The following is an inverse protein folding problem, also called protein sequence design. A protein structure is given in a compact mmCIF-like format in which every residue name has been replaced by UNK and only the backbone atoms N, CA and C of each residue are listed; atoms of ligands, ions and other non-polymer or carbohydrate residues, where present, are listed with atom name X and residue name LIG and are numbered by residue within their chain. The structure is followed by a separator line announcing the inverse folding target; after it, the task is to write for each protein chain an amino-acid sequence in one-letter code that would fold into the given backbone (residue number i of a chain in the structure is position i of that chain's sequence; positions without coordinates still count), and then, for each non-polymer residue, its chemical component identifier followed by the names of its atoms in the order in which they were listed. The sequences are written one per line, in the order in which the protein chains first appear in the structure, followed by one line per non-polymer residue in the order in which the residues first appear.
data_IF_652779428654
#
_entry.id   IF_652779428654
#
_cell.length_a   1.000
_cell.length_b   1.000
_cell.length_c   1.000
_cell.angle_alpha   90.00
_cell.angle_beta   90.00
_cell.angle_gamma   90.00
#
_symmetry.space_group_name_H-M   'P 1'
#
loop_
_entity.id
_entity.type
_entity.pdbx_description
1 polymer ?
#
# COMPACT_ATOMS: atom_id res chain seq x y z
N UNK A 1 35.49 5.96 22.59
CA UNK A 1 34.40 5.15 21.78
C UNK A 1 33.96 4.07 22.33
N UNK A 2 32.85 3.82 23.24
CA UNK A 2 32.24 2.61 23.17
C UNK A 2 32.09 1.78 22.16
N UNK A 3 33.12 0.54 22.43
CA UNK A 3 33.43 -0.79 22.06
C UNK A 3 31.92 -0.97 21.85
N UNK A 4 31.62 -1.74 20.40
CA UNK A 4 30.30 -1.88 19.86
C UNK A 4 30.19 -3.30 19.93
N UNK A 5 29.64 -4.10 20.96
CA UNK A 5 29.52 -5.55 21.29
C UNK A 5 29.13 -6.60 19.89
N UNK A 6 30.21 -7.62 19.78
CA UNK A 6 30.29 -8.31 18.46
C UNK A 6 28.96 -8.59 17.91
N UNK A 7 28.46 -9.07 16.75
CA UNK A 7 27.77 -9.31 16.48
C UNK A 7 27.98 -11.12 17.16
N UNK A 8 26.61 -11.63 17.35
CA UNK A 8 26.19 -13.17 17.63
C UNK A 8 25.98 -13.58 16.40
N UNK A 9 25.48 -15.28 17.03
CA UNK A 9 25.72 -15.91 15.93
C UNK A 9 24.32 -15.73 14.67
N UNK A 10 24.80 -16.59 13.52
CA UNK A 10 24.00 -16.25 12.46
C UNK A 10 22.16 -16.32 12.98
N UNK A 11 21.20 -15.28 12.28
CA UNK A 11 19.87 -15.49 12.86
C UNK A 11 19.49 -16.63 13.01
N UNK A 12 19.04 -17.30 13.88
CA UNK A 12 18.42 -18.81 13.90
C UNK A 12 17.11 -18.99 13.58
N UNK A 13 15.74 -19.70 13.60
CA UNK A 13 14.74 -19.81 13.07
C UNK A 13 14.01 -19.49 13.99
N UNK A 14 14.30 -19.49 15.06
CA UNK A 14 13.70 -19.18 16.49
C UNK A 14 13.68 -17.60 16.34
N UNK A 15 15.27 -17.03 16.41
CA UNK A 15 15.22 -15.49 16.60
C UNK A 15 14.53 -14.47 15.33
N UNK A 16 14.52 -15.82 13.80
CA UNK A 16 13.29 -15.02 13.17
C UNK A 16 12.10 -14.97 13.52
N UNK A 17 11.75 -15.71 14.27
CA UNK A 17 10.28 -16.17 14.36
C UNK A 17 9.41 -15.37 15.81
N UNK A 18 10.76 -15.29 16.31
CA UNK A 18 10.45 -14.33 17.02
C UNK A 18 10.29 -12.65 17.31
N UNK A 19 11.46 -12.37 15.73
CA UNK A 19 11.58 -10.82 15.64
C UNK A 19 9.86 -10.90 14.62
N UNK A 20 9.20 -11.99 13.81
CA UNK A 20 8.37 -11.84 12.90
C UNK A 20 6.72 -11.76 14.36
N UNK A 21 6.92 -12.44 15.02
CA UNK A 21 6.05 -12.18 16.37
C UNK A 21 5.76 -10.84 16.72
N UNK A 22 6.60 -10.00 17.21
CA UNK A 22 7.22 -8.79 17.58
C UNK A 22 6.54 -7.63 16.13
N UNK A 23 6.72 -8.05 15.26
CA UNK A 23 6.60 -7.28 13.89
C UNK A 23 5.14 -7.72 14.04
N UNK A 24 4.65 -8.38 13.65
CA UNK A 24 3.04 -8.63 13.47
C UNK A 24 2.19 -8.00 14.74
N UNK A 25 2.75 -8.19 16.13
CA UNK A 25 1.90 -7.16 17.38
C UNK A 25 1.98 -6.08 16.87
N UNK A 26 2.96 -5.55 16.23
CA UNK A 26 2.15 -3.75 16.11
C UNK A 26 1.95 -3.39 14.32
N UNK A 27 2.35 -4.01 13.30
CA UNK A 27 2.09 -4.19 12.33
C UNK A 27 1.54 -5.01 11.47
N UNK A 28 -0.08 -5.14 10.88
CA UNK A 28 -0.32 -6.05 9.40
C UNK A 28 0.57 -6.20 8.30
N UNK A 29 1.13 -6.97 8.10
CA UNK A 29 1.83 -7.28 6.79
C UNK A 29 1.07 -8.06 6.16
N UNK A 30 1.94 -8.49 4.76
CA UNK A 30 1.76 -9.85 4.20
C UNK A 30 3.01 -10.61 4.03
N UNK A 31 3.16 -11.55 3.35
CA UNK A 31 3.85 -12.92 3.85
C UNK A 31 5.36 -11.96 3.03
N UNK A 32 4.90 -11.34 1.57
CA UNK A 32 5.91 -10.74 0.99
C UNK A 32 6.95 -10.07 1.91
N UNK A 33 5.86 -9.12 2.56
CA UNK A 33 5.95 -7.81 3.33
C UNK A 33 7.04 -8.32 4.41
N UNK A 34 6.80 -9.33 5.45
CA UNK A 34 7.37 -9.89 6.32
C UNK A 34 8.47 -10.87 6.16
N UNK A 35 8.71 -11.10 4.94
CA UNK A 35 9.87 -12.36 4.40
C UNK A 35 11.24 -11.42 4.24
N UNK A 36 10.82 -9.89 3.39
CA UNK A 36 11.50 -8.43 3.67
C UNK A 36 11.62 -7.94 4.78
N UNK A 37 10.51 -7.69 5.84
CA UNK A 37 11.57 -7.58 7.01
C UNK A 37 12.76 -8.67 7.69
N UNK A 38 12.14 -9.93 7.76
CA UNK A 38 13.55 -10.62 7.97
C UNK A 38 14.95 -10.51 7.16
N UNK A 39 14.35 -10.61 5.79
CA UNK A 39 15.73 -10.46 5.31
C UNK A 39 16.48 -9.36 5.37
N UNK A 40 15.85 -7.96 5.33
CA UNK A 40 16.44 -6.91 6.19
C UNK A 40 17.47 -7.20 7.61
N UNK A 41 16.85 -8.66 8.24
CA UNK A 41 17.11 -8.44 9.83
C UNK A 41 18.64 -9.38 9.42
N UNK A 42 18.44 -10.26 8.51
CA UNK A 42 19.99 -11.40 7.96
C UNK A 42 20.73 -10.26 7.20
N UNK A 43 20.49 -9.47 6.22
CA UNK A 43 21.47 -8.69 5.99
C UNK A 43 21.78 -7.44 6.78
N UNK A 44 21.35 -7.04 7.80
CA UNK A 44 21.81 -5.85 9.03
C UNK A 44 22.45 -6.92 9.62
N UNK A 45 22.75 -8.55 10.01
CA UNK A 45 23.66 -8.73 10.47
C UNK A 45 25.06 -9.67 10.18
N UNK A 46 24.73 -9.95 8.90
CA UNK A 46 25.50 -9.53 8.02
C UNK A 46 26.56 -8.45 7.73
N UNK A 47 26.05 -7.55 7.48
CA UNK A 47 27.08 -6.49 7.79
C UNK A 47 27.64 -6.06 8.68
N UNK A 48 26.92 -6.40 9.96
CA UNK A 48 27.61 -6.23 10.74
C UNK A 48 29.29 -7.06 11.19
N UNK A 49 29.22 -8.46 10.55
CA UNK A 49 30.06 -9.95 10.81
C UNK A 49 31.14 -8.95 9.91
N UNK A 50 30.73 -8.19 8.32
CA UNK A 50 31.73 -8.06 7.60
C UNK A 50 32.56 -6.51 8.50
N UNK A 51 31.61 -5.37 8.82
CA UNK A 51 32.29 -4.32 9.96
C UNK A 51 33.41 -5.03 10.73
N UNK A 52 33.16 -5.89 11.36
CA UNK A 52 33.96 -7.23 12.44
C UNK A 52 34.97 -7.55 11.78
N UNK A 53 35.31 -7.69 10.41
CA UNK A 53 35.91 -8.38 9.52
C UNK A 53 36.43 -9.97 9.54
N UNK A 54 34.53 -9.94 9.60
CA UNK A 54 34.34 -11.64 9.89
C UNK A 54 33.68 -11.95 8.24
N UNK A 55 34.55 -13.06 7.30
CA UNK A 55 33.36 -13.46 6.27
C UNK A 55 32.45 -14.55 6.80
N UNK A 56 31.00 -13.97 6.10
CA UNK A 56 30.15 -14.76 6.10
C UNK A 56 29.85 -15.60 5.12
N UNK A 57 29.69 -16.88 4.84
CA UNK A 57 29.78 -17.90 3.76
C UNK A 57 28.35 -17.94 3.22
N UNK A 58 28.26 -17.44 2.15
CA UNK A 58 27.31 -17.30 1.54
C UNK A 58 26.16 -18.43 1.64
N UNK A 59 26.50 -19.82 1.90
CA UNK A 59 25.68 -20.97 2.44
C UNK A 59 24.55 -20.56 4.28
N UNK A 60 25.60 -19.68 4.65
CA UNK A 60 25.10 -19.33 6.01
C UNK A 60 24.28 -18.66 5.62
N UNK A 61 23.78 -17.28 4.63
CA UNK A 61 23.10 -16.56 4.54
C UNK A 61 21.79 -17.35 3.87
N UNK A 62 21.70 -17.97 3.06
CA UNK A 62 21.26 -18.83 2.44
C UNK A 62 20.70 -19.51 3.38
N UNK A 63 21.24 -20.29 4.05
CA UNK A 63 20.23 -21.34 5.34
C UNK A 63 19.56 -20.15 5.95
N UNK A 64 20.19 -19.25 6.19
CA UNK A 64 19.09 -17.95 7.46
C UNK A 64 18.00 -17.85 6.24
N UNK A 65 18.23 -17.42 5.26
CA UNK A 65 17.05 -16.83 4.48
C UNK A 65 16.09 -17.95 3.80
N UNK A 66 15.82 -19.20 4.14
CA UNK A 66 15.56 -20.67 3.72
C UNK A 66 14.14 -20.34 5.59
N UNK A 67 15.35 -20.57 6.28
CA UNK A 67 14.63 -20.28 7.69
C UNK A 67 13.48 -19.76 7.67
N UNK A 68 14.07 -17.80 7.43
CA UNK A 68 12.92 -16.96 7.25
C UNK A 68 11.65 -17.36 6.13
N UNK A 69 12.06 -17.81 5.35
CA UNK A 69 10.93 -18.37 4.41
C UNK A 69 9.94 -19.66 5.11
N UNK A 70 10.59 -20.17 5.72
CA UNK A 70 9.76 -21.49 6.02
C UNK A 70 9.09 -20.82 7.76
N UNK A 71 9.24 -19.49 8.29
CA UNK A 71 8.90 -18.85 9.57
C UNK A 71 7.64 -18.39 8.67
N UNK A 72 7.59 -17.87 7.78
CA UNK A 72 7.07 -17.07 7.43
C UNK A 72 5.76 -17.73 7.05
N UNK A 73 6.12 -19.13 6.28
CA UNK A 73 5.18 -19.90 5.75
C UNK A 73 4.01 -20.45 7.01
N UNK A 74 4.78 -20.88 7.97
CA UNK A 74 4.49 -21.30 9.36
C UNK A 74 3.34 -20.59 10.24
N UNK A 75 3.34 -19.10 10.28
CA UNK A 75 3.26 -18.16 10.71
C UNK A 75 1.66 -17.74 9.92
N UNK A 76 1.76 -18.03 8.35
CA UNK A 76 0.70 -17.92 7.08
C UNK A 76 -0.67 -19.43 7.31
N UNK A 77 0.37 -20.12 7.60
CA UNK A 77 -0.58 -21.23 7.55
C UNK A 77 -1.59 -21.47 9.50
N UNK A 78 -0.98 -20.78 10.18
CA UNK A 78 -1.56 -20.29 11.64
C UNK A 78 -2.56 -19.23 11.25
N UNK A 79 -2.63 -18.55 10.22
CA UNK A 79 -3.40 -17.30 10.16
C UNK A 79 -2.84 -15.98 10.72
N UNK A 80 -1.41 -15.99 11.14
CA UNK A 80 -1.37 -14.67 11.75
C UNK A 80 -0.68 -13.71 10.79
N UNK A 81 -0.86 -14.64 9.15
CA UNK A 81 -0.36 -13.63 8.00
C UNK A 81 -1.41 -14.21 7.22
N UNK A 82 -2.17 -13.04 6.72
CA UNK A 82 -3.38 -13.23 5.53
C UNK A 82 -3.04 -12.15 4.78
N UNK A 83 -2.93 -12.53 3.33
CA UNK A 83 -2.53 -11.45 2.17
C UNK A 83 -3.80 -11.11 1.82
N UNK A 84 -4.73 -11.85 2.30
CA UNK A 84 -6.68 -11.44 1.33
C UNK A 84 -6.63 -10.38 2.15
N UNK A 85 -7.24 -10.96 3.99
CA UNK A 85 -7.64 -10.10 4.61
C UNK A 85 -6.90 -8.31 4.38
N UNK A 86 -5.43 -8.76 4.37
CA UNK A 86 -4.73 -7.81 4.18
C UNK A 86 -4.74 -6.91 3.12
N UNK A 87 -5.44 -7.35 1.97
CA UNK A 87 -5.19 -6.95 0.50
C UNK A 87 -6.63 -5.89 0.56
N UNK A 88 -8.06 -6.69 1.39
CA UNK A 88 -9.11 -5.95 1.78
C UNK A 88 -9.44 -4.64 2.84
N UNK A 89 -8.65 -5.16 3.62
CA UNK A 89 -8.70 -4.28 4.81
C UNK A 89 -7.65 -2.72 4.22
N UNK A 90 -6.39 -2.51 3.31
CA UNK A 90 -5.56 -2.03 2.53
C UNK A 90 -6.29 -1.60 1.43
N UNK A 91 -7.10 -1.97 0.83
CA UNK A 91 -8.07 -1.51 -0.32
C UNK A 91 -9.16 -0.45 -0.21
N UNK A 92 -10.31 -1.21 1.00
CA UNK A 92 -10.61 -0.36 1.71
C UNK A 92 -10.64 1.31 2.37
N UNK A 93 -9.52 1.02 2.93
CA UNK A 93 -8.61 2.65 3.13
C UNK A 93 -8.37 3.14 2.17
N UNK A 94 -7.80 2.45 1.42
CA UNK A 94 -6.76 3.53 0.23
C UNK A 94 -8.37 4.11 -1.15
N UNK A 95 -9.15 2.93 -1.03
CA UNK A 95 -10.56 3.47 -1.85
C UNK A 95 -11.09 4.89 -0.47
N UNK A 96 -11.45 5.09 0.35
CA UNK A 96 -12.03 5.72 1.24
C UNK A 96 -11.08 7.31 0.81
N UNK A 97 -9.56 6.64 0.70
CA UNK A 97 -9.00 8.23 0.53
C UNK A 97 -9.05 8.69 -1.17
N UNK A 98 -10.06 8.35 -2.08
CA UNK A 98 -10.03 8.71 -3.26
C UNK A 98 -8.91 8.16 -3.96
N UNK A 99 -8.44 6.66 -3.75
CA UNK A 99 -7.58 6.42 -5.24
C UNK A 99 -8.05 5.52 -6.00
N UNK A 100 -7.75 5.57 -7.08
CA UNK A 100 -8.04 4.66 -8.35
C UNK A 100 -8.35 3.27 -8.08
N UNK A 101 -8.89 2.47 -8.83
CA UNK A 101 -8.85 0.90 -8.27
C UNK A 101 -7.30 0.59 -8.99
N UNK A 102 -6.60 1.25 -9.95
CA UNK A 102 -5.38 1.20 -10.80
C UNK A 102 -4.50 1.53 -9.43
N UNK A 103 -4.42 2.42 -8.60
CA UNK A 103 -3.32 2.80 -7.91
C UNK A 103 -3.55 2.29 -6.83
N UNK A 104 -5.01 1.46 -6.28
CA UNK A 104 -4.36 0.65 -4.63
C UNK A 104 -4.01 -0.84 -5.48
N UNK A 105 -4.35 -1.35 -6.91
CA UNK A 105 -3.33 -2.38 -7.89
C UNK A 105 -2.39 -2.44 -7.24
N UNK A 106 -1.65 -0.93 -7.49
CA UNK A 106 -0.49 -0.80 -7.24
C UNK A 106 0.27 -1.10 -6.06
N UNK A 107 -0.73 -0.27 -5.51
CA UNK A 107 -0.03 -0.30 -3.74
C UNK A 107 -0.27 -1.92 -3.30
N UNK A 108 -1.23 -2.72 -3.41
CA UNK A 108 -1.10 -4.05 -2.98
C UNK A 108 0.07 -4.63 -3.77
N UNK A 109 0.54 -4.73 -4.89
CA UNK A 109 1.25 -5.27 -5.74
C UNK A 109 2.75 -4.40 -5.06
N UNK A 110 3.21 -3.45 -4.59
CA UNK A 110 3.96 -3.15 -3.56
C UNK A 110 4.33 -3.74 -2.49
N UNK A 111 2.97 -3.90 -2.12
CA UNK A 111 2.99 -4.72 -0.61
C UNK A 111 3.53 -6.12 -0.55
N UNK A 112 3.21 -6.48 -1.91
CA UNK A 112 3.97 -7.88 -2.48
C UNK A 112 2.41 -8.90 -2.11
N UNK A 113 1.15 -8.46 -2.31
CA UNK A 113 -0.52 -8.95 -2.36
C UNK A 113 -0.31 -9.86 -3.59
N UNK A 114 -0.55 -11.08 -3.89
CA UNK A 114 -0.74 -11.50 -5.34
C UNK A 114 -1.68 -11.23 -5.84
N UNK A 115 -1.89 -10.83 -7.47
CA UNK A 115 -2.37 -10.89 -8.51
C UNK A 115 -3.78 -10.98 -8.04
N UNK A 116 -4.06 -12.33 -7.58
CA UNK A 116 -5.66 -12.61 -7.47
C UNK A 116 -6.26 -11.81 -6.34
N UNK A 117 -5.69 -11.95 -4.96
CA UNK A 117 -5.95 -11.52 -3.57
C UNK A 117 -6.20 -9.62 -3.98
N UNK A 118 -5.06 -9.13 -4.92
CA UNK A 118 -5.30 -7.85 -5.35
C UNK A 118 -6.09 -7.47 -6.00
N UNK A 119 -6.81 -8.18 -7.16
CA UNK A 119 -7.59 -8.13 -8.01
C UNK A 119 -9.27 -8.31 -6.87
N UNK A 120 -9.16 -9.26 -6.33
CA UNK A 120 -10.53 -8.98 -5.59
C UNK A 120 -10.98 -8.41 -4.48
N UNK A 121 -9.60 -7.51 -3.89
CA UNK A 121 -9.37 -7.01 -3.02
C UNK A 121 -9.99 -5.74 -3.87
N UNK A 122 -9.96 -5.12 -5.14
CA UNK A 122 -10.07 -3.79 -5.49
C UNK A 122 -11.74 -3.93 -6.27
N UNK A 123 -12.53 -3.56 -5.29
CA UNK A 123 -13.82 -3.19 -6.01
C UNK A 123 -13.97 -2.69 -7.98
N UNK A 124 -14.15 -3.63 -8.83
CA UNK A 124 -14.19 -3.21 -10.48
C UNK A 124 -15.33 -2.63 -10.79
N UNK A 125 -16.28 -2.05 -10.19
CA UNK A 125 -17.73 -1.83 -10.50
C UNK A 125 -17.16 -0.23 -10.64
N UNK A 126 -17.57 0.40 -11.98
CA UNK A 126 -18.18 2.09 -12.58
C UNK A 126 -18.12 2.63 -11.36
N UNK A 127 -19.22 2.77 -10.50
CA UNK A 127 -19.71 3.62 -9.40
C UNK A 127 -18.44 3.73 -8.20
N UNK A 128 -17.98 2.73 -8.22
CA UNK A 128 -16.56 2.87 -6.69
C UNK A 128 -15.74 3.46 -7.74
N UNK A 129 -15.10 3.20 -8.46
CA UNK A 129 -14.59 4.04 -9.75
C UNK A 129 -14.41 5.88 -9.42
N UNK A 130 -16.05 5.67 -9.92
CA UNK A 130 -16.50 6.97 -9.55
C UNK A 130 -16.81 8.06 -8.50
N UNK A 131 -16.88 7.01 -7.32
CA UNK A 131 -16.89 7.59 -6.11
C UNK A 131 -15.06 8.44 -5.52
N UNK A 132 -14.54 7.08 -5.83
CA UNK A 132 -12.68 7.54 -5.16
C UNK A 132 -12.23 8.60 -6.46
N UNK A 133 -13.26 8.73 -7.54
CA UNK A 133 -12.84 10.05 -8.00
C UNK A 133 -13.41 11.10 -7.26
N UNK A 134 -14.41 11.02 -7.05
CA UNK A 134 -15.10 12.14 -6.55
C UNK A 134 -14.06 12.82 -5.38
N UNK A 135 -13.84 11.70 -4.35
CA UNK A 135 -13.02 12.06 -3.17
C UNK A 135 -11.77 12.42 -3.46
N UNK A 136 -11.27 11.79 -4.20
CA UNK A 136 -10.14 12.76 -5.24
C UNK A 136 -9.90 13.84 -4.90
N UNK A 137 -10.71 14.43 -6.10
CA UNK A 137 -11.24 16.11 -6.49
C UNK A 137 -11.20 16.69 -5.10
N UNK A 138 -12.19 15.97 -4.48
CA UNK A 138 -12.86 16.65 -3.20
C UNK A 138 -11.21 17.04 -2.15
N UNK A 139 -10.32 16.10 -2.12
CA UNK A 139 -9.42 16.18 -1.47
C UNK A 139 -8.03 17.01 -2.17
N UNK A 140 -8.34 17.11 -3.83
CA UNK A 140 -7.39 18.13 -4.81
C UNK A 140 -8.12 19.53 -4.59
N UNK A 141 -9.48 19.94 -4.44
CA UNK A 141 -10.29 21.42 -4.14
C UNK A 141 -10.27 21.70 -5.76
N UNK A 142 -10.52 20.73 -6.57
CA UNK A 142 -10.80 21.12 -7.73
C UNK A 142 -12.33 21.20 -8.50
N UNK A 143 -12.77 21.31 -9.86
CA UNK A 143 -13.20 21.00 -10.34
C UNK A 143 -14.99 21.07 -9.52
N UNK A 144 -15.95 20.84 -9.12
CA UNK A 144 -16.97 21.11 -8.34
C UNK A 144 -16.53 21.44 -6.55
N UNK A 145 -15.37 21.30 -6.53
CA UNK A 145 -14.92 21.67 -5.08
C UNK A 145 -13.83 22.64 -4.90
N UNK A 146 -13.85 23.06 -6.20
CA UNK A 146 -12.39 24.27 -6.50
C UNK A 146 -13.15 25.51 -5.56
N UNK A 147 -12.35 26.47 -5.15
CA UNK A 147 -12.81 28.18 -4.31
C UNK A 147 -13.59 28.65 -5.53
N UNK A 148 -14.57 28.91 -5.65
CA UNK A 148 -15.89 29.84 -6.27
C UNK A 148 -16.68 29.12 -6.93
N UNK A 149 -16.35 28.13 -6.78
CA UNK A 149 -17.36 26.66 -7.40
C UNK A 149 -18.79 26.96 -7.89
N UNK A 150 -19.32 27.32 -9.15
CA UNK A 150 -20.75 27.56 -8.86
C UNK A 150 -21.46 29.57 -8.53
N UNK A 151 -19.65 29.87 -9.13
CA UNK A 151 -19.97 31.59 -8.82
C UNK A 151 -19.80 32.57 -9.80
N UNK A 152 -18.42 31.79 -10.47
CA UNK A 152 -18.09 31.70 -12.07
C UNK A 152 -17.80 31.03 -13.15
N UNK A 153 -18.30 31.29 -13.76
CA UNK A 153 -18.61 30.10 -15.29
C UNK A 153 -16.92 29.88 -15.38
N UNK A 154 -16.01 29.68 -15.47
CA UNK A 154 -14.67 29.76 -16.09
C UNK A 154 -13.36 28.80 -15.26
N UNK A 155 -13.60 28.74 -14.13
CA UNK A 155 -12.48 27.45 -13.74
C UNK A 155 -12.70 26.97 -13.50
N UNK A 156 -13.73 25.54 -13.63
CA UNK A 156 -14.18 24.49 -13.35
C UNK A 156 -14.47 23.75 -15.02
N UNK A 157 -13.70 23.71 -15.56
CA UNK A 157 -13.99 23.59 -16.94
C UNK A 157 -14.01 21.92 -16.97
N UNK A 158 -14.58 20.74 -17.45
CA UNK A 158 -14.73 19.81 -17.97
C UNK A 158 -13.25 19.43 -18.73
N UNK A 159 -13.08 20.00 -19.63
CA UNK A 159 -12.09 20.16 -20.44
C UNK A 159 -10.58 20.58 -19.40
N UNK A 160 -10.15 21.21 -18.60
CA UNK A 160 -9.30 21.47 -18.06
C UNK A 160 -7.80 20.94 -18.23
N UNK A 161 -6.93 20.85 -18.84
CA UNK A 161 -6.31 19.85 -19.29
C UNK A 161 -4.85 19.79 -17.87
N UNK A 162 -4.87 20.79 -17.00
CA UNK A 162 -4.41 20.83 -15.54
C UNK A 162 -5.19 19.94 -14.95
N UNK A 163 -6.47 19.74 -14.65
CA UNK A 163 -7.25 18.84 -14.02
C UNK A 163 -7.35 17.47 -14.20
N UNK A 164 -7.29 17.25 -15.75
CA UNK A 164 -7.46 15.90 -16.55
C UNK A 164 -6.03 15.28 -17.07
N UNK A 165 -5.10 16.19 -16.48
CA UNK A 165 -3.47 15.63 -16.36
C UNK A 165 -3.70 15.11 -14.92
N UNK A 166 -4.00 15.48 -13.91
CA UNK A 166 -3.58 14.92 -12.93
C UNK A 166 -4.50 14.02 -12.68
N UNK A 167 -5.60 14.15 -13.06
CA UNK A 167 -6.35 12.34 -13.04
C UNK A 167 -6.04 11.50 -13.41
N UNK A 168 -5.43 11.69 -14.91
CA UNK A 168 -4.63 10.45 -15.54
C UNK A 168 -3.61 10.03 -14.44
N UNK A 169 -2.82 11.12 -14.00
CA UNK A 169 -1.50 10.71 -12.93
C UNK A 169 -1.99 9.79 -11.66
N UNK A 170 -3.44 10.00 -11.28
CA UNK A 170 -4.09 9.80 -10.48
C UNK A 170 -4.39 8.10 -10.60
N UNK A 171 -4.84 8.18 -11.94
CA UNK A 171 -4.73 6.69 -12.26
C UNK A 171 -6.68 6.60 -12.64
N UNK A 172 -7.14 8.18 -12.89
CA UNK A 172 -8.66 7.50 -13.34
C UNK A 172 -8.68 7.86 -15.15
N UNK A 173 -9.63 7.28 -15.60
CA UNK A 173 -9.86 7.23 -16.88
C UNK A 173 -10.42 9.15 -17.15
N UNK A 174 -10.40 9.41 -18.38
CA UNK A 174 -10.78 10.62 -18.69
C UNK A 174 -12.26 10.68 -18.65
N UNK A 175 -12.94 9.82 -18.79
CA UNK A 175 -14.24 9.41 -18.76
C UNK A 175 -15.04 9.86 -17.28
N UNK A 176 -14.49 8.99 -16.45
CA UNK A 176 -14.50 9.29 -15.10
C UNK A 176 -14.31 10.63 -14.54
N UNK A 177 -13.24 11.32 -14.92
CA UNK A 177 -12.49 12.95 -14.46
C UNK A 177 -13.56 13.85 -14.95
N UNK A 178 -13.92 13.79 -16.14
CA UNK A 178 -14.82 14.57 -16.91
C UNK A 178 -16.18 14.66 -16.64
N UNK A 179 -16.83 13.17 -16.12
CA UNK A 179 -18.16 13.34 -14.91
C UNK A 179 -17.76 13.57 -14.03
N UNK A 180 -17.11 13.52 -13.18
CA UNK A 180 -16.69 14.69 -11.60
C UNK A 180 -16.49 15.81 -11.73
N UNK A 181 -16.01 16.74 -12.83
CA UNK A 181 -15.79 17.93 -13.28
C UNK A 181 -17.31 18.16 -13.55
N UNK A 182 -18.24 17.61 -14.26
CA UNK A 182 -19.45 18.28 -14.85
C UNK A 182 -20.13 18.05 -13.85
N UNK A 183 -20.31 17.16 -12.43
CA UNK A 183 -21.13 17.72 -11.62
C UNK A 183 -21.16 19.10 -10.92
N UNK A 184 -22.45 19.43 -10.80
CA UNK A 184 -22.51 20.50 -9.43
C UNK A 184 -21.92 20.61 -8.16
N UNK A 185 -21.82 22.07 -7.52
CA UNK A 185 -21.28 21.53 -5.93
C UNK A 185 -21.98 20.67 -5.15
N UNK A 186 -23.73 20.60 -5.09
CA UNK A 186 -24.38 20.47 -4.54
C UNK A 186 -24.61 18.83 -5.14
N UNK A 187 -24.78 18.12 -6.37
CA UNK A 187 -24.38 16.70 -6.30
C UNK A 187 -23.25 16.63 -6.28
N UNK A 188 -22.08 17.13 -6.10
CA UNK A 188 -20.76 16.52 -5.55
C UNK A 188 -20.76 16.46 -3.76
N UNK A 189 -21.18 16.98 -3.58
CA UNK A 189 -21.62 16.95 -1.63
C UNK A 189 -21.87 16.24 -1.85
N UNK A 190 -23.38 15.87 -2.12
CA UNK A 190 -24.34 14.72 -1.90
C UNK A 190 -23.89 13.41 -2.22
N UNK A 191 -22.65 13.00 -3.25
CA UNK A 191 -21.87 12.12 -3.55
C UNK A 191 -21.01 11.83 -2.73
N UNK A 192 -20.26 13.04 -2.24
CA UNK A 192 -18.88 12.69 -0.98
C UNK A 192 -19.61 12.30 0.29
N UNK A 193 -21.05 12.24 0.30
CA UNK A 193 -22.10 11.78 1.83
C UNK A 193 -22.37 10.65 1.81
N UNK A 194 -22.38 10.36 0.16
CA UNK A 194 -23.08 8.97 0.05
C UNK A 194 -21.81 7.95 0.61
N UNK A 195 -20.88 8.23 -0.32
CA UNK A 195 -19.51 7.35 -0.43
C UNK A 195 -18.53 7.39 0.93
N UNK A 196 -19.55 8.01 2.01
CA UNK A 196 -18.92 7.74 3.37
C UNK A 196 -19.69 6.74 4.09
N UNK A 197 -20.78 6.58 4.00
CA UNK A 197 -21.82 5.69 4.58
C UNK A 197 -20.52 4.13 3.98
#
# INVERSE_FOLDING_TARGET
MPSRRPPGPPPSGHVLHEAALRHLARFAATRAGLLRVLDRRIARWARRMQDDGQVVPETTLREAREAAATVVSALAAEGLVDDAAFAAARARRLSRGGRSGRAIGAALARAGVGETEAREAVADDVEAEFDRAVLAARRRRVGPFAPGAGVEPDEAAPDDPRVLGWFARAGFTRDVAQRVLALSPEEAAERVLAARR
#
